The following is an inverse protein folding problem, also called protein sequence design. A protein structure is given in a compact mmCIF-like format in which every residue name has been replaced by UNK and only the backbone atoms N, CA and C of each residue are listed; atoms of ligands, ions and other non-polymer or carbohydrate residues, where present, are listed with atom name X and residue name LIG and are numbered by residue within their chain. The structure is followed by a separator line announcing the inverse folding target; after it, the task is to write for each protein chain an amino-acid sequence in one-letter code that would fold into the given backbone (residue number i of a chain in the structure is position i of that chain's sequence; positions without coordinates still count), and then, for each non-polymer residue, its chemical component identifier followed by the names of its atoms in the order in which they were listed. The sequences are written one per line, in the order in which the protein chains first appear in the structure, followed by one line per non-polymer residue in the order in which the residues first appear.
data_IF_549273988150
#
_entry.id   IF_549273988150
#
_cell.length_a   1.000
_cell.length_b   1.000
_cell.length_c   1.000
_cell.angle_alpha   90.00
_cell.angle_beta   90.00
_cell.angle_gamma   90.00
#
_symmetry.space_group_name_H-M   'P 1'
#
loop_
_entity.id
_entity.type
_entity.pdbx_description
1 polymer ?
#
# COMPACT_ATOMS: atom_id res chain seq x y z
N UNK A 1 -7.79 -12.13 6.27
CA UNK A 1 -6.89 -12.67 6.94
C UNK A 1 -5.82 -11.79 6.24
N UNK A 2 -4.80 -11.39 7.44
CA UNK A 2 -3.63 -10.55 7.13
C UNK A 2 -2.58 -11.82 6.57
N UNK A 3 -2.04 -11.46 5.15
CA UNK A 3 -0.97 -12.21 4.68
C UNK A 3 0.09 -11.70 4.77
N UNK A 4 0.98 -12.34 4.97
CA UNK A 4 2.71 -11.97 5.37
C UNK A 4 3.55 -11.36 4.62
N UNK A 5 4.15 -10.08 4.86
CA UNK A 5 5.38 -9.58 3.40
C UNK A 5 6.19 -11.03 3.35
N UNK A 6 6.25 -10.80 1.83
CA UNK A 6 7.81 -12.06 1.30
C UNK A 6 8.66 -11.33 0.66
N UNK A 7 9.67 -10.73 1.81
CA UNK A 7 10.97 -9.98 1.74
C UNK A 7 11.80 -10.34 0.66
N UNK A 8 11.98 -11.68 0.73
CA UNK A 8 13.18 -11.87 0.04
C UNK A 8 12.08 -11.93 -1.86
N UNK A 9 11.01 -12.76 -1.88
CA UNK A 9 10.49 -12.35 -3.27
C UNK A 9 10.01 -11.33 -3.37
N UNK A 10 10.05 -10.11 -2.63
CA UNK A 10 9.86 -8.63 -2.51
C UNK A 10 11.32 -8.10 -3.34
N UNK A 11 12.15 -8.59 -2.94
CA UNK A 11 13.67 -7.67 -3.08
C UNK A 11 13.87 -8.81 -4.72
N UNK A 12 14.05 -9.42 -4.76
CA UNK A 12 14.05 -10.54 -6.00
C UNK A 12 12.83 -9.57 -6.93
N UNK A 13 11.76 -9.65 -6.88
CA UNK A 13 10.97 -9.17 -8.03
C UNK A 13 11.40 -7.68 -8.42
N UNK A 14 11.80 -7.22 -7.25
CA UNK A 14 11.74 -5.35 -7.49
C UNK A 14 13.13 -5.41 -8.35
N UNK A 15 14.35 -6.10 -8.09
CA UNK A 15 15.39 -6.14 -9.02
C UNK A 15 15.17 -6.40 -10.04
N UNK A 16 14.67 -7.73 -10.48
CA UNK A 16 14.25 -7.88 -11.74
C UNK A 16 13.54 -7.18 -12.20
N UNK A 17 12.73 -5.89 -11.50
CA UNK A 17 11.94 -5.23 -12.53
C UNK A 17 12.57 -3.87 -12.66
N UNK A 18 13.85 -3.77 -11.97
CA UNK A 18 14.24 -2.49 -11.75
C UNK A 18 13.57 -1.73 -11.06
N UNK A 19 12.88 -1.65 -10.03
CA UNK A 19 11.88 -0.98 -9.72
C UNK A 19 12.39 0.22 -8.97
N UNK A 20 11.60 1.75 -9.05
CA UNK A 20 11.93 3.16 -9.01
C UNK A 20 11.22 3.26 -7.55
N UNK A 21 12.22 3.94 -6.53
CA UNK A 21 11.35 4.23 -5.48
C UNK A 21 10.30 5.20 -5.32
N UNK A 22 10.14 6.13 -6.33
CA UNK A 22 9.14 7.39 -6.61
C UNK A 22 7.85 6.58 -7.67
N UNK A 23 7.77 5.05 -7.71
CA UNK A 23 7.10 4.60 -8.79
C UNK A 23 6.23 3.71 -8.31
N UNK A 24 5.51 3.67 -7.09
CA UNK A 24 5.31 2.41 -6.28
C UNK A 24 4.08 2.01 -7.51
N UNK A 25 3.28 2.35 -7.93
CA UNK A 25 2.41 1.60 -9.02
C UNK A 25 2.70 1.49 -10.08
N UNK A 26 3.22 2.00 -11.05
CA UNK A 26 4.37 1.09 -12.19
C UNK A 26 5.33 0.06 -11.57
N UNK A 27 5.97 -0.27 -10.51
CA UNK A 27 6.38 -0.72 -9.63
C UNK A 27 5.59 -2.07 -9.15
N UNK A 28 4.68 -1.61 -9.04
CA UNK A 28 3.34 -3.68 -8.90
C UNK A 28 2.94 -3.75 -9.94
N UNK A 29 2.74 -2.55 -10.83
CA UNK A 29 2.00 -2.88 -12.33
C UNK A 29 3.21 -4.20 -13.40
N UNK A 30 4.14 -3.53 -13.25
CA UNK A 30 5.43 -4.71 -13.87
C UNK A 30 5.52 -5.80 -13.00
N UNK A 31 5.78 -5.65 -11.73
CA UNK A 31 5.76 -7.26 -11.23
C UNK A 31 4.61 -7.92 -11.63
N UNK A 32 2.95 -7.46 -11.41
CA UNK A 32 2.25 -8.05 -12.24
C UNK A 32 2.02 -8.72 -13.18
N UNK A 33 2.61 -8.12 -13.94
CA UNK A 33 3.12 -8.45 -15.36
C UNK A 33 4.04 -9.76 -15.47
N UNK A 34 4.94 -9.84 -14.79
CA UNK A 34 5.99 -10.68 -14.57
C UNK A 34 5.91 -11.96 -13.47
N UNK A 35 4.55 -11.88 -12.60
CA UNK A 35 4.21 -12.78 -11.92
C UNK A 35 2.61 -13.26 -11.95
N UNK A 36 3.13 -14.81 -12.59
CA UNK A 36 1.50 -15.19 -12.83
C UNK A 36 0.97 -15.76 -11.54
N UNK A 37 -0.82 -15.57 -11.37
CA UNK A 37 -1.56 -15.67 -10.77
C UNK A 37 -1.85 -14.30 -9.66
N UNK A 38 -0.67 -13.49 -9.57
CA UNK A 38 -0.40 -12.48 -9.01
C UNK A 38 -2.01 -11.68 -9.14
N UNK A 39 -2.59 -10.79 -7.74
CA UNK A 39 -3.24 -9.77 -7.78
C UNK A 39 -2.63 -8.52 -8.03
N UNK A 40 -2.83 -7.82 -8.36
CA UNK A 40 -2.36 -5.90 -8.80
C UNK A 40 -3.52 -5.39 -7.26
N UNK A 41 -3.02 -4.96 -6.09
CA UNK A 41 -3.30 -4.14 -4.83
C UNK A 41 -3.30 -2.55 -4.88
N UNK A 42 -4.10 -2.22 -5.33
CA UNK A 42 -3.42 -0.69 -4.47
C UNK A 42 -4.65 -0.18 -2.85
N UNK A 43 -3.72 0.64 -2.78
CA UNK A 43 -4.65 1.29 -0.81
C UNK A 43 -3.15 1.73 -0.33
N UNK A 44 -3.63 1.93 1.33
CA UNK A 44 -2.30 2.25 1.40
C UNK A 44 -1.60 1.22 2.67
N UNK A 45 -0.25 1.99 2.76
CA UNK A 45 0.44 1.48 3.84
C UNK A 45 0.78 2.30 4.88
N UNK A 46 0.33 1.90 5.98
CA UNK A 46 0.96 2.50 7.14
C UNK A 46 2.69 1.94 7.99
N UNK A 47 3.33 3.19 7.80
CA UNK A 47 4.95 2.36 8.54
C UNK A 47 4.60 3.31 9.96
N UNK A 48 5.67 2.21 10.77
CA UNK A 48 5.99 2.13 12.04
C UNK A 48 6.55 3.46 12.04
N UNK A 49 6.39 4.57 12.60
CA UNK A 49 7.37 5.90 12.79
C UNK A 49 7.28 6.88 12.41
N UNK A 50 8.23 7.75 11.16
CA UNK A 50 7.68 8.55 10.32
C UNK A 50 7.28 7.97 9.06
N UNK A 51 6.98 8.84 8.11
CA UNK A 51 5.96 9.65 8.76
C UNK A 51 4.90 8.87 8.98
N UNK A 52 4.35 10.19 9.65
CA UNK A 52 2.61 9.49 10.83
C UNK A 52 1.60 9.78 9.84
N UNK A 53 1.42 9.19 8.69
CA UNK A 53 0.54 9.21 7.65
C UNK A 53 0.82 8.61 6.76
N UNK A 54 -0.52 8.02 6.42
CA UNK A 54 -0.74 6.64 5.45
C UNK A 54 0.08 7.20 4.41
N UNK A 55 0.70 6.02 3.83
CA UNK A 55 1.57 6.38 1.96
C UNK A 55 0.86 5.57 0.87
N UNK A 56 0.38 6.29 -0.08
CA UNK A 56 -0.46 5.95 -1.20
C UNK A 56 0.27 4.87 -1.83
N UNK A 57 -0.18 3.61 -1.65
CA UNK A 57 0.69 2.21 -2.20
C UNK A 57 0.22 1.05 -3.04
N UNK A 58 0.76 0.86 -3.93
CA UNK A 58 0.56 -0.44 -4.46
C UNK A 58 1.49 -1.95 -4.23
N UNK A 59 1.26 -3.30 -4.17
CA UNK A 59 1.54 -4.36 -4.41
C UNK A 59 0.70 -5.56 -4.77
N UNK A 60 1.50 -6.55 -4.85
CA UNK A 60 1.08 -8.25 -5.13
C UNK A 60 0.72 -9.02 -3.69
N UNK A 61 -0.83 -9.05 -4.05
CA UNK A 61 -1.49 -10.43 -3.42
C UNK A 61 -1.44 -11.42 -4.08
N UNK A 62 -0.15 -13.13 -3.23
CA UNK A 62 -0.29 -14.13 -4.20
C UNK A 62 -1.16 -14.43 -3.72
N UNK A 63 -1.22 -16.33 -3.39
CA UNK A 63 -2.25 -17.28 -2.58
C UNK A 63 -1.89 -16.91 -1.22
N UNK A 64 -1.06 -17.25 -0.36
CA UNK A 64 -0.25 -17.00 0.97
C UNK A 64 0.66 -15.57 1.43
N UNK A 65 0.81 -15.13 0.47
CA UNK A 65 1.55 -13.70 0.68
C UNK A 65 1.19 -12.55 0.19
N UNK A 66 1.99 -11.35 0.75
CA UNK A 66 1.93 -9.89 0.04
C UNK A 66 3.33 -10.32 -0.65
N UNK A 67 3.08 -9.56 -1.84
CA UNK A 67 5.05 -9.36 -2.35
C UNK A 67 5.00 -7.80 -2.78
N UNK A 68 5.79 -6.65 -2.26
CA UNK A 68 5.68 -5.41 -2.46
C UNK A 68 7.15 -5.52 -3.27
N UNK A 69 7.15 -4.66 -4.64
CA UNK A 69 8.25 -4.71 -5.15
C UNK A 69 9.41 -3.16 -4.95
N UNK A 70 8.25 -2.34 -4.53
CA UNK A 70 8.72 -1.46 -3.77
C UNK A 70 9.73 -1.78 -2.29
N UNK A 71 9.28 -2.57 -1.85
CA UNK A 71 9.89 -2.88 -0.22
C UNK A 71 11.16 -2.27 -0.11
N UNK A 72 12.37 -2.59 -1.02
CA UNK A 72 13.83 -2.00 -0.81
C UNK A 72 14.11 -0.55 -0.70
N UNK A 73 12.79 0.15 -1.38
CA UNK A 73 12.48 1.61 -0.94
C UNK A 73 12.16 1.94 0.01
N UNK A 74 11.41 1.34 0.87
CA UNK A 74 10.76 2.07 2.41
C UNK A 74 11.99 2.27 3.68
N UNK A 75 13.17 1.63 3.09
CA UNK A 75 14.55 1.63 4.33
C UNK A 75 13.72 1.57 5.77
N UNK A 76 12.55 0.18 5.53
CA UNK A 76 12.51 -0.30 6.40
C UNK A 76 12.14 -1.62 6.90
N UNK A 77 12.24 -2.41 8.18
CA UNK A 77 11.77 -3.78 8.10
C UNK A 77 10.54 -3.84 7.68
N UNK A 78 10.55 -5.22 6.98
CA UNK A 78 8.78 -5.92 6.54
C UNK A 78 8.09 -5.67 7.27
N UNK A 79 8.68 -6.11 9.10
CA UNK A 79 7.76 -5.95 9.99
C UNK A 79 7.04 -4.45 10.87
N UNK A 80 7.64 -3.63 10.31
CA UNK A 80 7.16 -2.04 10.61
C UNK A 80 6.17 -1.36 9.30
N UNK A 81 5.49 -2.76 8.10
CA UNK A 81 4.85 -2.34 7.58
C UNK A 81 3.61 -2.72 7.58
N UNK A 82 1.92 -2.04 7.53
CA UNK A 82 1.06 -2.64 7.53
C UNK A 82 0.44 -2.37 6.52
N UNK A 83 -0.52 -3.18 5.28
CA UNK A 83 -1.31 -2.90 4.75
C UNK A 83 -2.45 -2.77 4.63
N UNK A 84 -3.10 -1.61 3.99
CA UNK A 84 -4.54 -1.06 3.93
C UNK A 84 -5.19 -1.30 2.91
N UNK A 85 -5.06 -2.66 1.55
CA UNK A 85 -5.90 -3.37 0.77
C UNK A 85 -7.56 -2.08 0.30
N UNK A 86 -7.14 -1.64 -0.68
CA UNK A 86 -8.64 -0.70 -1.30
C UNK A 86 -9.00 -1.20 -2.18
N UNK A 87 -8.05 -1.32 -3.00
CA UNK A 87 -8.63 -2.52 -4.39
C UNK A 87 -7.93 -3.09 -5.08
N UNK A 88 -8.47 -4.88 -5.36
CA UNK A 88 -7.92 -5.68 -6.36
C UNK A 88 -8.44 -5.88 -7.27
N UNK A 89 -6.97 -6.16 -8.37
CA UNK A 89 -7.32 -6.74 -9.50
C UNK A 89 -6.41 -7.48 -10.52
N UNK A 90 -7.40 -7.88 -10.83
CA UNK A 90 -6.44 -9.53 -11.98
C UNK A 90 -5.23 -8.59 -12.81
N UNK A 91 -4.62 -9.18 -13.22
CA UNK A 91 -3.74 -8.56 -14.22
C UNK A 91 -4.36 -8.48 -15.83
N UNK A 92 -6.01 -9.14 -15.68
CA UNK A 92 -6.71 -8.75 -16.85
C UNK A 92 -7.58 -7.57 -16.78
N UNK A 93 -8.06 -7.50 -15.79
CA UNK A 93 -8.99 -6.17 -15.18
C UNK A 93 -7.55 -4.87 -15.30
N UNK A 94 -6.65 -5.06 -14.67
CA UNK A 94 -5.32 -3.92 -14.93
C UNK A 94 -5.27 -3.38 -15.71
N UNK A 95 -5.05 -4.81 -16.73
CA UNK A 95 -4.61 -3.86 -18.40
C UNK A 95 -5.76 -3.64 -19.07
N UNK A 96 -6.77 -3.87 -18.55
CA UNK A 96 -8.28 -2.81 -19.43
C UNK A 96 -8.90 -1.09 -18.58
N UNK A 97 -8.10 -1.64 -16.97
CA UNK A 97 -8.28 -0.04 -16.53
C UNK A 97 -7.31 0.73 -17.28
N UNK A 98 -6.38 0.58 -17.47
CA UNK A 98 -5.13 0.90 -18.33
C UNK A 98 -5.33 1.59 -19.45
N UNK A 99 -5.78 0.40 -19.81
CA UNK A 99 -5.73 0.82 -21.53
C UNK A 99 -7.55 2.16 -21.65
N UNK A 100 -8.70 2.05 -21.01
CA UNK A 100 -9.89 2.82 -21.04
C UNK A 100 -9.13 4.46 -20.04
N UNK A 101 -8.18 4.50 -19.37
CA UNK A 101 -8.01 5.40 -18.79
C UNK A 101 -6.70 6.49 -20.10
N UNK A 102 -6.22 5.87 -20.67
CA UNK A 102 -5.19 5.93 -22.06
C UNK A 102 -5.97 6.73 -23.00
N UNK A 103 -7.15 6.37 -23.49
CA UNK A 103 -7.80 6.35 -24.34
C UNK A 103 -9.22 7.55 -23.89
N UNK A 104 -9.25 7.60 -23.11
CA UNK A 104 -9.56 8.88 -22.16
C UNK A 104 -9.11 10.04 -22.13
N UNK A 105 -7.78 9.54 -21.66
CA UNK A 105 -6.97 11.29 -21.26
C UNK A 105 -5.60 10.26 -21.69
N UNK A 106 -4.64 10.09 -23.13
CA UNK A 106 -3.38 10.06 -23.40
C UNK A 106 -2.45 10.57 -22.63
N UNK A 107 -2.56 11.45 -22.31
CA UNK A 107 -0.96 12.63 -21.80
C UNK A 107 -1.28 12.62 -20.38
N UNK A 108 -2.14 11.71 -19.52
CA UNK A 108 -1.92 11.24 -18.28
C UNK A 108 -1.58 10.39 -18.15
N UNK A 109 -0.96 9.86 -16.57
CA UNK A 109 -0.79 8.46 -15.70
C UNK A 109 -1.72 7.82 -15.75
N UNK A 110 -2.06 6.90 -16.01
CA UNK A 110 -3.11 5.81 -15.86
C UNK A 110 -3.04 5.35 -14.80
N UNK A 111 -1.90 5.43 -13.60
CA UNK A 111 -2.15 4.80 -12.38
C UNK A 111 -1.88 6.14 -11.43
N UNK A 112 -2.19 6.04 -10.29
CA UNK A 112 -3.44 4.87 -9.60
C UNK A 112 -4.56 4.66 -10.36
N UNK A 113 -5.41 3.59 -10.34
CA UNK A 113 -6.67 3.48 -11.15
C UNK A 113 -7.50 3.55 -9.90
N UNK A 114 -8.07 4.81 -10.20
CA UNK A 114 -9.47 5.32 -9.55
C UNK A 114 -10.53 4.68 -10.50
N UNK A 115 -11.69 4.18 -9.93
CA UNK A 115 -12.54 3.36 -10.02
C UNK A 115 -13.84 4.45 -11.00
N UNK A 116 -15.01 4.27 -11.36
CA UNK A 116 -15.83 4.92 -12.13
C UNK A 116 -16.07 5.83 -11.31
N UNK A 117 -16.62 6.86 -12.27
CA UNK A 117 -17.10 7.91 -11.10
C UNK A 117 -18.40 7.62 -10.53
N UNK A 118 -19.31 7.68 -9.82
CA UNK A 118 -19.14 9.44 -9.08
C UNK A 118 -17.36 8.79 -8.04
N UNK A 119 -16.09 10.19 -8.23
CA UNK A 119 -15.11 10.40 -7.57
C UNK A 119 -15.95 10.75 -6.06
N UNK A 120 -15.32 9.90 -5.38
CA UNK A 120 -15.79 10.49 -3.51
C UNK A 120 -14.45 11.38 -3.57
N UNK A 121 -14.40 12.77 -2.83
CA UNK A 121 -13.42 13.69 -2.33
C UNK A 121 -12.97 13.74 -0.95
N UNK A 122 -12.27 13.62 -0.88
CA UNK A 122 -11.75 13.35 0.98
C UNK A 122 -10.84 14.47 1.35
N UNK A 123 -11.47 15.96 1.65
CA UNK A 123 -10.21 16.84 1.96
C UNK A 123 -10.20 17.32 0.45
N UNK A 124 -9.20 17.68 0.29
CA UNK A 124 -8.67 18.13 -0.94
C UNK A 124 -8.11 16.91 -1.82
N UNK A 125 -7.82 15.58 -1.31
CA UNK A 125 -7.65 14.55 -2.02
C UNK A 125 -8.64 13.53 -2.80
N UNK A 126 -8.33 13.43 -4.15
CA UNK A 126 -9.78 12.65 -4.75
C UNK A 126 -8.95 11.49 -4.41
N UNK A 127 -9.72 10.10 -3.49
CA UNK A 127 -9.10 9.28 -3.63
C UNK A 127 -10.32 7.90 -4.19
N UNK A 128 -10.98 8.27 -5.32
CA UNK A 128 -11.58 7.03 -5.90
C UNK A 128 -12.67 6.80 -4.92
N UNK A 129 -13.45 5.65 -4.84
CA UNK A 129 -14.83 5.09 -4.13
C UNK A 129 -14.55 4.53 -2.81
N UNK A 130 -15.78 3.94 -1.85
CA UNK A 130 -15.53 4.16 -0.60
C UNK A 130 -14.91 2.99 -0.29
N UNK A 131 -14.19 2.34 -1.06
CA UNK A 131 -13.19 1.42 -0.18
C UNK A 131 -11.95 2.27 0.22
N UNK A 132 -11.28 2.99 -0.86
CA UNK A 132 -10.28 4.08 -0.57
C UNK A 132 -10.47 4.81 0.66
N UNK A 133 -11.21 5.08 1.08
CA UNK A 133 -12.26 5.81 1.79
C UNK A 133 -11.62 4.73 3.14
N UNK A 134 -12.04 3.50 3.54
CA UNK A 134 -12.34 2.73 4.47
C UNK A 134 -10.33 2.36 4.63
N UNK A 135 -10.01 1.78 3.56
CA UNK A 135 -8.75 1.86 3.82
C UNK A 135 -8.01 3.17 4.20
N UNK A 136 -8.00 4.01 3.77
CA UNK A 136 -7.38 5.35 4.02
C UNK A 136 -7.68 5.26 5.78
N UNK A 137 -9.08 5.62 6.33
CA UNK A 137 -8.97 5.97 7.41
C UNK A 137 -8.52 4.67 8.33
N UNK A 138 -8.58 3.14 8.03
CA UNK A 138 -7.75 2.44 8.67
C UNK A 138 -6.55 2.08 9.10
N UNK A 139 -5.89 2.71 8.13
CA UNK A 139 -4.36 3.03 7.70
C UNK A 139 -3.95 4.38 8.80
N UNK A 140 -4.84 5.64 8.46
CA UNK A 140 -5.10 6.19 9.66
C UNK A 140 -4.74 6.15 10.87
N UNK A 141 -5.86 5.21 11.48
CA UNK A 141 -6.18 4.64 12.83
C UNK A 141 -4.66 3.55 13.16
N UNK A 142 -4.28 3.20 12.47
CA UNK A 142 -2.53 2.24 12.38
C UNK A 142 -1.51 3.63 12.82
N UNK A 143 -1.11 4.16 12.07
CA UNK A 143 -0.49 5.39 11.92
C UNK A 143 -0.61 6.07 13.51
N UNK A 144 -1.56 6.16 14.09
CA UNK A 144 -2.35 7.01 15.05
C UNK A 144 -1.80 6.28 16.11
N UNK A 145 -2.41 4.73 16.07
CA UNK A 145 -2.13 3.87 17.45
C UNK A 145 -0.35 3.52 17.42
N UNK A 146 0.38 3.25 16.28
CA UNK A 146 1.72 3.50 16.23
C UNK A 146 2.18 4.55 17.16
N UNK A 147 2.05 5.47 17.25
CA UNK A 147 2.45 6.65 17.38
C UNK A 147 2.08 7.10 18.42
N UNK A 148 1.05 6.39 19.84
CA UNK A 148 1.18 6.51 20.83
C UNK A 148 2.35 6.36 21.79
N UNK A 149 3.10 7.41 22.75
CA UNK A 149 3.90 6.99 23.99
C UNK A 149 3.45 5.91 24.47
N UNK A 150 4.05 4.89 24.71
CA UNK A 150 3.94 3.68 25.35
C UNK A 150 3.77 4.06 26.91
N UNK A 151 2.61 4.19 27.47
CA UNK A 151 2.64 4.39 28.70
C UNK A 151 3.43 3.63 29.74
N UNK A 152 4.44 4.28 30.41
CA UNK A 152 5.28 3.35 31.21
C UNK A 152 4.98 3.73 32.18
N UNK A 153 3.89 2.27 32.97
CA UNK A 153 3.60 1.86 34.48
C UNK A 153 4.52 1.80 34.53
N UNK A 154 5.48 2.74 35.25
CA UNK A 154 6.39 2.87 36.46
C UNK A 154 5.35 2.83 38.05
N UNK A 155 5.16 1.04 38.63
CA UNK A 155 4.57 1.39 39.52
C UNK A 155 5.65 1.99 40.94
N UNK A 156 4.87 3.46 41.21
CA UNK A 156 5.38 3.81 42.76
C UNK A 156 4.49 3.20 43.89
N UNK A 157 5.73 2.40 44.36
CA UNK A 157 5.83 1.61 45.51
C UNK A 157 6.90 2.43 46.31
N UNK A 158 5.89 3.75 46.97
CA UNK A 158 6.96 4.32 48.05
C UNK A 158 6.59 3.57 49.19
N UNK A 159 7.95 3.19 49.42
CA UNK A 159 8.43 3.11 50.85
C UNK A 159 8.67 4.38 52.05
N UNK A 160 7.63 4.23 52.64
CA UNK A 160 7.94 5.02 54.23
C UNK A 160 8.10 4.15 55.23
N UNK A 161 9.13 4.33 56.02
CA UNK A 161 10.03 3.95 57.31
C UNK A 161 10.05 4.70 58.02
#
# INVERSE_FOLDING_TARGET
MNKPLDAEQSIALSTSIKSKAKAPFDNAYRAALATKGAIYVQGFVAVSGQPHKPIEHSWLELEDCIVDPSLPHFNRPATALHYFPAQRLTVKQLKAAIEEAKEDYPDDDPLPIYGKAPYEYYGDLMLGGKEYLAAHNAAIAQCQSLNQPKSTSNGHISDEG
#
